data_IF_533583416638
#
_entry.id   IF_533583416638
#
_cell.length_a   1.000
_cell.length_b   1.000
_cell.length_c   1.000
_cell.angle_alpha   90.00
_cell.angle_beta   90.00
_cell.angle_gamma   90.00
#
_symmetry.space_group_name_H-M   'P 1'
#
loop_
_entity.id
_entity.type
_entity.pdbx_description
1 polymer ?
#
# COMPACT_ATOMS: atom_id res chain seq x y z
N UNK A 1 -30.39 18.16 41.91
CA UNK A 1 -29.21 17.49 42.10
C UNK A 1 -28.71 16.28 41.43
N UNK A 2 -28.46 16.21 40.14
CA UNK A 2 -27.37 15.65 39.54
C UNK A 2 -26.42 16.05 38.41
N UNK A 3 -25.63 15.47 38.56
CA UNK A 3 -24.11 16.07 38.43
C UNK A 3 -23.62 16.11 36.47
N UNK A 4 -23.18 17.34 36.33
CA UNK A 4 -22.54 17.31 34.82
C UNK A 4 -22.18 16.51 34.25
N UNK A 5 -22.12 16.38 32.88
CA UNK A 5 -20.97 15.97 32.43
C UNK A 5 -20.58 17.00 31.11
N UNK A 6 -19.88 17.47 31.55
CA UNK A 6 -18.59 18.09 30.41
C UNK A 6 -17.86 17.03 29.08
N UNK A 7 -18.30 16.99 28.50
CA UNK A 7 -17.67 16.10 27.45
C UNK A 7 -17.37 16.43 26.05
N UNK A 8 -17.28 17.61 25.51
CA UNK A 8 -17.19 18.75 24.82
C UNK A 8 -15.56 18.83 24.34
N UNK A 9 -14.87 19.18 25.30
CA UNK A 9 -13.52 19.73 25.73
C UNK A 9 -12.16 18.92 24.78
N UNK A 10 -12.37 17.80 24.84
CA UNK A 10 -11.26 16.74 24.33
C UNK A 10 -10.85 16.36 23.15
N UNK A 11 -12.07 16.33 22.46
CA UNK A 11 -12.19 15.72 20.71
C UNK A 11 -11.71 17.30 20.06
N UNK A 12 -11.66 18.06 20.21
CA UNK A 12 -11.65 19.59 19.84
C UNK A 12 -10.39 19.97 20.08
N UNK A 13 -9.78 20.05 21.24
CA UNK A 13 -8.36 19.98 21.46
C UNK A 13 -6.93 19.48 20.29
N UNK A 14 -7.47 17.85 20.38
CA UNK A 14 -6.71 16.88 19.50
C UNK A 14 -7.03 17.31 18.17
N UNK A 15 -8.08 17.31 17.75
CA UNK A 15 -7.99 18.04 16.27
C UNK A 15 -7.01 19.33 16.30
N UNK A 16 -7.02 20.42 17.02
CA UNK A 16 -6.29 21.60 16.41
C UNK A 16 -5.11 21.51 16.85
N UNK A 17 -4.62 20.06 17.83
CA UNK A 17 -2.74 19.81 17.62
C UNK A 17 -2.53 19.44 16.31
N UNK A 18 -3.49 18.50 15.59
CA UNK A 18 -3.30 17.77 14.71
C UNK A 18 -3.37 18.85 13.41
N UNK A 19 -4.18 19.87 13.59
CA UNK A 19 -4.38 20.88 12.08
C UNK A 19 -2.93 21.79 12.35
N UNK A 20 -2.95 22.41 13.39
CA UNK A 20 -0.90 23.12 13.53
C UNK A 20 -0.16 22.47 12.99
N UNK A 21 0.25 21.12 13.62
CA UNK A 21 1.17 19.93 13.18
C UNK A 21 1.17 20.23 11.18
N UNK A 22 -0.17 19.45 10.93
CA UNK A 22 -0.32 19.68 9.59
C UNK A 22 -0.01 20.92 8.74
N UNK A 23 -0.60 22.16 9.39
CA UNK A 23 0.18 23.49 9.05
C UNK A 23 1.96 23.83 8.83
N UNK A 24 2.19 23.71 10.14
CA UNK A 24 3.84 23.07 10.07
C UNK A 24 4.29 21.90 8.82
N UNK A 25 3.95 21.04 8.71
CA UNK A 25 4.49 20.02 7.43
C UNK A 25 3.76 21.44 6.21
N UNK A 26 3.17 22.11 5.83
CA UNK A 26 3.09 22.22 4.29
C UNK A 26 4.37 23.78 4.36
N UNK A 27 4.25 24.17 5.90
CA UNK A 27 5.05 25.27 5.54
C UNK A 27 6.83 24.72 5.25
N UNK A 28 6.99 23.18 5.82
CA UNK A 28 8.60 22.77 5.60
C UNK A 28 8.35 21.95 4.31
N UNK A 29 7.42 21.79 3.67
CA UNK A 29 7.35 21.47 2.03
C UNK A 29 7.50 22.53 1.09
N UNK A 30 6.63 23.92 1.38
CA UNK A 30 7.11 25.14 0.82
C UNK A 30 8.16 25.94 0.95
N UNK A 31 8.75 25.13 2.07
CA UNK A 31 9.89 25.86 2.21
C UNK A 31 11.26 24.87 1.68
N UNK A 32 11.34 24.16 1.26
CA UNK A 32 12.03 23.03 0.48
C UNK A 32 12.53 21.98 1.69
N UNK A 33 12.19 22.26 3.40
CA UNK A 33 12.91 21.54 4.09
C UNK A 33 12.54 20.56 3.92
N UNK A 34 12.79 19.57 3.25
CA UNK A 34 12.26 17.82 3.16
C UNK A 34 12.77 17.13 4.37
N UNK A 35 14.19 17.58 5.12
CA UNK A 35 14.45 16.76 5.92
C UNK A 35 13.32 16.71 7.40
N UNK A 36 12.87 17.84 7.26
CA UNK A 36 12.36 18.69 8.50
C UNK A 36 11.18 17.85 9.03
N UNK A 37 10.67 18.18 7.37
CA UNK A 37 9.23 17.80 6.82
C UNK A 37 9.18 15.85 7.10
N UNK A 38 10.52 14.98 6.87
CA UNK A 38 10.32 14.05 6.99
C UNK A 38 10.37 13.60 8.38
N UNK A 39 11.28 14.06 9.05
CA UNK A 39 11.47 13.83 10.69
C UNK A 39 9.80 13.98 11.25
N UNK A 40 9.42 14.95 11.05
CA UNK A 40 7.81 15.33 11.66
C UNK A 40 7.09 14.48 11.09
N UNK A 41 6.88 13.84 9.44
CA UNK A 41 5.99 12.79 9.31
C UNK A 41 6.55 11.59 10.00
N UNK A 42 7.68 11.37 10.40
CA UNK A 42 7.85 9.55 11.43
C UNK A 42 7.34 10.18 12.76
N UNK A 43 7.42 11.07 13.10
CA UNK A 43 7.60 11.24 14.47
C UNK A 43 5.74 11.20 14.80
N UNK A 44 5.24 12.03 13.86
CA UNK A 44 3.45 12.05 13.78
C UNK A 44 3.27 10.65 13.50
N UNK A 45 3.50 9.34 12.95
CA UNK A 45 3.53 8.56 12.26
C UNK A 45 3.24 7.35 13.92
N UNK A 46 4.51 7.76 14.56
CA UNK A 46 5.00 7.32 15.73
C UNK A 46 4.04 7.36 16.94
N UNK A 47 3.49 8.31 17.16
CA UNK A 47 2.74 9.04 17.94
C UNK A 47 1.20 8.52 17.95
N UNK A 48 0.88 9.00 16.59
CA UNK A 48 -0.63 8.41 16.29
C UNK A 48 -0.77 7.09 15.86
N UNK A 49 -0.03 5.73 15.73
CA UNK A 49 0.50 4.60 16.03
C UNK A 49 -0.02 4.11 17.10
N UNK A 50 0.66 4.95 17.98
CA UNK A 50 0.28 4.21 19.30
C UNK A 50 -0.90 4.94 20.22
N UNK A 51 -1.41 6.04 19.59
CA UNK A 51 -2.88 6.53 19.94
C UNK A 51 -3.80 5.82 19.12
N UNK A 52 -3.63 4.87 17.97
CA UNK A 52 -4.38 4.03 17.56
C UNK A 52 -5.64 5.12 16.45
N UNK A 53 -4.93 6.39 16.26
CA UNK A 53 -5.95 7.32 15.33
C UNK A 53 -4.93 6.73 13.91
N UNK A 54 -5.76 5.77 13.17
CA UNK A 54 -5.45 5.14 12.05
C UNK A 54 -6.00 5.68 10.76
N UNK A 55 -7.07 5.81 11.40
CA UNK A 55 -8.06 6.54 10.24
C UNK A 55 -7.73 7.71 9.72
N UNK A 56 -7.24 8.84 10.95
CA UNK A 56 -6.76 9.77 10.25
C UNK A 56 -4.88 9.85 9.87
N UNK A 57 -4.25 8.87 10.00
CA UNK A 57 -3.02 8.56 10.01
C UNK A 57 -2.39 8.00 8.54
N UNK A 58 -3.56 7.27 8.45
CA UNK A 58 -3.91 6.35 6.58
C UNK A 58 -3.83 7.34 5.49
N UNK A 59 -4.93 8.14 5.40
CA UNK A 59 -4.68 9.14 4.18
C UNK A 59 -3.67 9.82 4.65
N UNK A 60 -3.08 10.27 5.69
CA UNK A 60 -1.54 11.78 5.67
C UNK A 60 -0.48 10.61 5.17
N UNK A 61 -0.30 9.49 5.46
CA UNK A 61 0.60 8.70 5.12
C UNK A 61 0.48 8.74 3.61
N UNK A 62 -0.72 7.79 3.02
CA UNK A 62 -0.57 8.06 1.56
C UNK A 62 0.11 9.31 0.83
N UNK A 63 -0.95 10.69 1.24
CA UNK A 63 -0.90 11.65 0.86
C UNK A 63 0.70 12.37 0.88
N UNK A 64 1.36 12.02 2.14
CA UNK A 64 2.58 12.38 1.97
C UNK A 64 3.50 11.48 0.92
N UNK A 65 3.56 10.16 0.48
CA UNK A 65 4.54 9.76 -0.55
C UNK A 65 4.01 10.72 -2.07
N UNK A 66 3.08 11.18 -2.36
CA UNK A 66 2.55 12.17 -3.35
C UNK A 66 3.51 13.58 -3.30
N UNK A 67 2.93 14.14 -1.98
CA UNK A 67 3.61 15.23 -2.14
C UNK A 67 5.11 14.96 -1.92
N UNK A 68 6.19 14.26 -1.93
CA UNK A 68 7.69 13.82 -1.47
C UNK A 68 8.20 13.38 -3.14
N UNK A 69 7.13 12.21 -4.03
CA UNK A 69 7.49 11.94 -5.06
C UNK A 69 7.45 13.25 -6.27
N UNK A 70 6.26 14.26 -6.01
CA UNK A 70 6.56 15.29 -6.85
C UNK A 70 7.56 16.14 -6.83
N UNK A 71 8.48 16.10 -5.99
CA UNK A 71 9.33 17.10 -5.04
C UNK A 71 10.72 15.94 -5.85
N UNK A 72 10.76 14.80 -6.33
CA UNK A 72 11.54 14.38 -6.61
C UNK A 72 12.30 13.17 -5.56
N UNK A 73 11.59 13.67 -4.18
CA UNK A 73 12.32 13.19 -2.75
C UNK A 73 12.27 11.49 -2.86
N UNK A 74 12.55 10.64 -3.76
CA UNK A 74 12.09 9.38 -4.03
C UNK A 74 12.44 8.51 -2.82
N UNK A 75 13.34 8.67 -1.92
CA UNK A 75 14.15 7.73 -0.72
C UNK A 75 13.35 8.35 0.53
N UNK A 76 12.63 9.20 0.29
CA UNK A 76 11.59 10.09 1.51
C UNK A 76 10.18 9.39 1.39
N UNK A 77 9.63 9.41 -0.35
CA UNK A 77 8.55 8.81 -0.30
C UNK A 77 8.42 7.51 -0.16
N UNK A 78 9.63 6.39 -0.64
CA UNK A 78 10.03 5.16 0.12
C UNK A 78 9.44 5.21 1.13
N UNK A 79 10.08 5.62 1.92
CA UNK A 79 10.19 5.47 3.53
C UNK A 79 8.72 5.54 3.93
N UNK A 80 7.75 6.79 3.39
CA UNK A 80 6.30 7.07 3.69
C UNK A 80 5.61 6.08 3.08
N UNK A 81 5.87 5.37 1.89
CA UNK A 81 5.09 3.99 1.83
C UNK A 81 5.58 3.33 2.86
N UNK A 82 6.56 2.42 3.28
CA UNK A 82 7.01 1.62 3.97
C UNK A 82 6.10 2.18 5.15
N UNK A 83 6.03 3.11 6.33
CA UNK A 83 5.21 3.70 7.14
C UNK A 83 3.53 3.44 6.97
N UNK A 84 3.17 3.80 5.82
CA UNK A 84 1.52 3.43 5.30
C UNK A 84 1.39 1.77 5.39
N UNK A 85 1.98 0.85 5.09
CA UNK A 85 2.09 -0.44 5.04
C UNK A 85 1.94 -0.51 6.59
N UNK A 86 3.23 -0.25 7.18
CA UNK A 86 3.29 -0.78 8.77
C UNK A 86 1.73 0.04 9.43
N UNK A 87 1.21 1.03 9.19
CA UNK A 87 0.10 1.50 9.70
C UNK A 87 -0.93 0.84 9.56
N UNK A 88 -0.92 -0.20 8.21
CA UNK A 88 -2.21 -0.80 8.01
C UNK A 88 -1.87 -2.01 8.51
N UNK A 89 -1.07 -2.88 8.92
CA UNK A 89 -0.47 -3.80 9.58
C UNK A 89 -0.75 -3.11 10.90
N UNK A 90 -0.47 -2.51 11.68
CA UNK A 90 -0.85 -2.14 12.98
C UNK A 90 -1.86 -2.11 13.47
N UNK A 91 -2.94 -1.25 12.53
CA UNK A 91 -4.28 -1.00 12.73
C UNK A 91 -5.18 -2.65 12.40
N UNK A 92 -4.46 -3.37 12.06
CA UNK A 92 -5.60 -4.49 10.78
C UNK A 92 -6.46 -4.19 9.73
N UNK A 93 -6.25 -3.14 9.60
CA UNK A 93 -6.71 -2.62 8.37
C UNK A 93 -7.86 -3.44 7.52
N UNK A 94 -8.71 -3.84 7.46
CA UNK A 94 -9.21 -5.27 6.43
C UNK A 94 -8.68 -4.82 4.75
N UNK A 95 -8.60 -5.30 3.82
CA UNK A 95 -8.31 -5.54 2.19
C UNK A 95 -9.55 -4.55 1.89
N UNK A 96 -10.03 -3.77 1.64
CA UNK A 96 -10.85 -3.13 0.71
C UNK A 96 -10.49 -2.32 -0.73
N UNK A 97 -11.46 -2.25 -1.25
CA UNK A 97 -11.00 -1.19 -2.95
C UNK A 97 -9.93 -0.22 -2.37
N UNK A 98 -10.61 0.61 -1.60
CA UNK A 98 -9.51 2.06 -1.29
C UNK A 98 -8.12 1.41 -0.90
N UNK A 99 -8.00 0.80 0.05
CA UNK A 99 -6.86 0.42 0.08
C UNK A 99 -6.01 -0.18 -0.37
N UNK A 100 -6.25 -1.14 -1.49
CA UNK A 100 -5.60 -1.55 -2.26
C UNK A 100 -5.89 -0.57 -4.10
N UNK A 101 -6.38 0.25 -3.84
CA UNK A 101 -6.21 1.18 -5.01
C UNK A 101 -5.07 2.27 -4.76
N UNK A 102 -5.05 2.36 -3.14
CA UNK A 102 -3.75 3.19 -2.97
C UNK A 102 -2.58 2.51 -2.70
N UNK A 103 -2.39 1.30 -2.50
CA UNK A 103 -1.62 0.21 -3.03
C UNK A 103 -0.53 0.23 -4.17
N UNK A 104 -1.61 -0.03 -5.20
CA UNK A 104 -1.65 0.38 -6.78
C UNK A 104 -0.51 1.48 -6.81
N UNK A 105 -1.15 2.12 -6.75
CA UNK A 105 -0.51 3.53 -7.03
C UNK A 105 1.16 4.16 -6.46
N UNK A 106 1.18 3.53 -5.27
CA UNK A 106 2.24 3.52 -4.55
C UNK A 106 3.08 2.77 -5.85
N UNK A 107 2.39 1.51 -5.75
CA UNK A 107 3.39 0.72 -6.73
C UNK A 107 4.02 0.80 -7.99
N UNK A 108 3.12 1.46 -8.48
CA UNK A 108 3.25 2.05 -10.11
C UNK A 108 4.15 3.38 -9.66
N UNK A 109 4.39 3.78 -8.76
CA UNK A 109 4.83 5.04 -9.07
C UNK A 109 6.73 4.19 -8.24
N UNK A 110 6.55 3.23 -7.70
CA UNK A 110 8.11 2.71 -7.46
C UNK A 110 8.56 1.89 -8.49
N UNK A 111 7.27 1.10 -8.96
CA UNK A 111 8.34 0.61 -10.50
C UNK A 111 8.91 1.50 -11.07
N UNK A 112 8.74 2.55 -11.24
CA UNK A 112 9.19 3.48 -12.28
C UNK A 112 10.43 4.46 -11.40
N UNK A 113 10.13 4.56 -10.38
CA UNK A 113 11.15 5.67 -9.34
C UNK A 113 11.93 4.98 -8.20
N UNK A 114 11.92 3.28 -7.82
CA UNK A 114 12.83 2.99 -6.62
C UNK A 114 13.67 1.50 -7.39
N UNK A 115 14.38 0.96 -6.53
CA UNK A 115 15.37 -0.03 -7.00
C UNK A 115 14.48 -1.33 -6.82
N UNK A 116 14.74 -2.01 -7.67
CA UNK A 116 14.34 -3.50 -7.72
C UNK A 116 14.31 -3.96 -6.09
N UNK A 117 14.98 -4.12 -5.16
CA UNK A 117 14.82 -4.26 -3.69
C UNK A 117 14.07 -3.58 -2.93
N UNK A 118 13.87 -2.31 -3.23
CA UNK A 118 13.12 -1.40 -2.40
C UNK A 118 11.56 -1.71 -2.71
N UNK A 119 11.68 -2.48 -4.28
CA UNK A 119 10.42 -2.61 -4.52
C UNK A 119 9.66 -3.87 -3.82
N UNK A 120 10.92 -4.97 -3.96
CA UNK A 120 10.27 -6.53 -2.96
C UNK A 120 10.38 -6.41 -1.49
N UNK A 121 10.83 -5.02 -1.14
CA UNK A 121 10.26 -5.13 0.57
C UNK A 121 9.20 -4.61 1.07
N UNK A 122 9.12 -3.83 0.02
CA UNK A 122 7.42 -3.07 -0.12
C UNK A 122 6.31 -4.09 -0.10
N UNK A 123 6.50 -5.39 -1.22
CA UNK A 123 5.84 -5.92 -1.69
C UNK A 123 5.57 -7.33 -0.15
N UNK A 124 6.93 -7.53 -0.14
CA UNK A 124 7.04 -8.38 1.17
C UNK A 124 6.12 -7.82 2.00
N UNK A 125 6.05 -6.46 2.45
CA UNK A 125 5.13 -5.90 3.66
C UNK A 125 4.09 -5.98 3.68
N UNK A 126 3.32 -5.84 2.48
CA UNK A 126 1.96 -6.09 1.52
C UNK A 126 1.44 -7.26 2.31
N UNK A 127 2.46 -8.45 1.75
CA UNK A 127 1.93 -10.30 2.01
C UNK A 127 2.04 -10.01 3.28
N UNK A 128 2.90 -9.86 4.11
CA UNK A 128 3.02 -9.78 5.70
C UNK A 128 1.18 -9.36 6.31
N UNK A 129 1.29 -8.20 5.82
CA UNK A 129 -0.20 -7.65 6.70
C UNK A 129 -1.04 -8.35 6.08
N UNK A 130 -1.31 -8.35 4.50
CA UNK A 130 -2.51 -9.52 3.92
C UNK A 130 -2.57 -11.06 4.51
N UNK A 131 -1.54 -11.69 5.15
CA UNK A 131 -1.74 -12.79 6.01
C UNK A 131 -2.22 -12.45 7.06
N UNK A 132 -2.09 -11.28 7.88
CA UNK A 132 -2.52 -11.17 9.17
C UNK A 132 -4.03 -10.74 9.30
N UNK A 133 -4.40 -10.14 8.14
CA UNK A 133 -5.71 -9.61 8.55
C UNK A 133 -6.72 -10.68 7.83
N UNK A 134 -5.84 -11.71 6.48
CA UNK A 134 -6.93 -12.91 5.70
C UNK A 134 -5.87 -13.90 5.79
N UNK A 135 -6.09 -14.94 6.86
CA UNK A 135 -5.22 -16.13 7.28
C UNK A 135 -5.48 -17.05 6.54
N UNK A 136 -7.18 -16.61 5.90
CA UNK A 136 -7.46 -18.10 4.86
C UNK A 136 -6.93 -18.33 3.58
N UNK A 137 -5.92 -17.07 3.27
CA UNK A 137 -5.02 -17.15 2.33
C UNK A 137 -3.86 -16.97 2.30
N UNK A 138 -3.03 -18.10 2.69
CA UNK A 138 -1.82 -18.31 3.05
C UNK A 138 -0.82 -18.10 1.96
N UNK A 139 -1.17 -17.58 0.37
CA UNK A 139 0.04 -17.50 -0.32
C UNK A 139 -0.27 -15.34 -0.53
N UNK A 140 -1.25 -14.98 0.26
CA UNK A 140 -1.58 -13.79 0.09
C UNK A 140 -2.87 -13.85 -0.26
N UNK A 141 -3.80 -12.18 -0.25
CA UNK A 141 -5.13 -12.08 -1.06
C UNK A 141 -5.19 -12.09 -2.20
N UNK A 142 -6.06 -12.74 -2.68
CA UNK A 142 -6.17 -12.70 -3.96
C UNK A 142 -6.18 -11.35 -5.07
N UNK A 143 -7.09 -10.19 -4.37
CA UNK A 143 -7.22 -8.69 -4.96
C UNK A 143 -6.03 -8.54 -5.24
N UNK A 144 -4.41 -8.98 -4.32
CA UNK A 144 -3.67 -7.87 -3.84
C UNK A 144 -3.10 -8.78 -5.32
N UNK A 145 -2.87 -10.18 -5.39
CA UNK A 145 -2.34 -10.60 -6.49
C UNK A 145 -3.10 -9.76 -8.08
N UNK A 146 -3.74 -9.62 -8.45
CA UNK A 146 -4.85 -8.88 -9.28
C UNK A 146 -4.05 -7.81 -9.31
N UNK A 147 -3.69 -7.10 -8.11
CA UNK A 147 -3.21 -5.90 -8.21
C UNK A 147 -2.14 -5.43 -8.64
N UNK A 148 -0.96 -6.57 -8.34
CA UNK A 148 0.43 -6.68 -8.99
C UNK A 148 0.10 -7.25 -10.36
N UNK A 149 -0.80 -7.60 -10.81
CA UNK A 149 -0.99 -8.49 -12.11
C UNK A 149 -1.02 -7.31 -13.46
N UNK A 150 -1.98 -6.35 -12.65
CA UNK A 150 -2.39 -4.89 -13.39
C UNK A 150 -1.07 -4.13 -13.41
N UNK A 151 0.07 -3.60 -12.45
CA UNK A 151 0.85 -2.63 -12.25
C UNK A 151 1.85 -3.50 -13.43
N UNK A 152 2.28 -4.70 -13.29
CA UNK A 152 3.37 -5.24 -13.91
C UNK A 152 3.07 -5.54 -15.27
N UNK A 153 2.11 -5.26 -15.70
CA UNK A 153 1.44 -5.55 -17.43
C UNK A 153 1.38 -4.15 -18.00
N UNK A 154 0.94 -3.35 -17.25
CA UNK A 154 1.40 -1.93 -17.69
C UNK A 154 2.89 -1.50 -17.34
N UNK A 155 3.37 -1.93 -16.91
CA UNK A 155 5.32 -1.67 -17.26
C UNK A 155 5.97 -2.64 -17.99
N UNK A 156 4.90 -3.11 -18.61
CA UNK A 156 5.49 -4.56 -19.65
C UNK A 156 6.49 -5.68 -19.38
N UNK A 157 6.71 -6.13 -17.96
CA UNK A 157 7.43 -6.27 -16.68
C UNK A 157 6.71 -8.03 -16.65
N UNK A 158 5.76 -8.84 -17.67
CA UNK A 158 4.98 -10.34 -18.02
C UNK A 158 5.59 -10.83 -17.11
N UNK A 159 7.24 -11.05 -17.26
CA UNK A 159 7.75 -12.05 -16.28
C UNK A 159 7.20 -11.96 -14.88
N UNK A 160 7.48 -10.97 -14.35
CA UNK A 160 7.41 -10.73 -12.84
C UNK A 160 5.78 -11.04 -12.35
N UNK A 161 4.81 -10.75 -13.64
CA UNK A 161 3.54 -11.39 -13.20
C UNK A 161 3.12 -12.56 -13.41
N UNK A 162 3.95 -13.43 -13.95
CA UNK A 162 3.49 -14.86 -13.75
C UNK A 162 3.12 -15.43 -12.41
N UNK A 163 4.06 -15.10 -12.07
CA UNK A 163 3.83 -15.92 -10.22
C UNK A 163 2.35 -15.38 -9.86
N UNK A 164 1.98 -14.36 -10.05
CA UNK A 164 0.86 -13.47 -9.57
C UNK A 164 -0.31 -14.11 -10.02
N UNK A 165 -0.63 -14.17 -11.47
CA UNK A 165 -1.56 -14.75 -12.24
C UNK A 165 -2.08 -15.98 -11.49
N UNK A 166 -1.35 -17.00 -11.37
CA UNK A 166 -1.80 -18.27 -10.94
C UNK A 166 -2.47 -17.78 -9.14
N UNK A 167 -2.07 -16.82 -8.70
CA UNK A 167 -2.84 -16.59 -7.41
C UNK A 167 -3.94 -15.93 -6.91
N UNK A 168 -4.53 -15.69 -8.67
CA UNK A 168 -5.50 -14.95 -8.36
C UNK A 168 -7.04 -15.79 -7.71
N UNK A 169 -7.86 -15.61 -7.62
CA UNK A 169 -9.02 -16.22 -7.02
C UNK A 169 -10.22 -16.80 -8.39
N UNK A 170 -9.85 -16.04 -9.67
CA UNK A 170 -10.52 -16.31 -11.14
C UNK A 170 -10.08 -16.24 -11.87
N UNK A 171 -10.24 -17.60 -12.40
CA UNK A 171 -9.63 -18.44 -13.40
C UNK A 171 -9.99 -17.49 -15.28
N UNK A 172 -10.72 -16.64 -14.55
CA UNK A 172 -10.93 -15.86 -16.37
C UNK A 172 -10.48 -15.18 -16.34
N UNK A 173 -10.24 -13.86 -15.19
CA UNK A 173 -9.13 -13.03 -15.58
C UNK A 173 -7.77 -13.49 -15.32
N UNK A 174 -6.91 -14.76 -14.70
CA UNK A 174 -5.97 -15.58 -15.21
C UNK A 174 -5.81 -15.24 -16.19
N UNK A 175 -6.65 -16.30 -16.95
CA UNK A 175 -6.68 -17.24 -18.40
C UNK A 175 -6.69 -15.33 -19.77
N UNK A 176 -7.58 -14.44 -19.15
CA UNK A 176 -7.57 -12.90 -19.55
C UNK A 176 -5.71 -12.70 -19.99
N UNK A 177 -5.21 -12.25 -18.30
CA UNK A 177 -4.06 -12.21 -18.46
C UNK A 177 -3.08 -12.73 -19.54
N UNK A 178 -2.89 -13.92 -19.18
CA UNK A 178 -2.33 -14.97 -20.04
C UNK A 178 -2.16 -14.93 -21.43
N UNK A 179 -3.31 -14.95 -22.03
CA UNK A 179 -4.03 -14.96 -23.84
C UNK A 179 -3.54 -13.99 -23.94
N UNK A 180 -3.72 -12.59 -23.39
CA UNK A 180 -3.43 -11.20 -23.94
C UNK A 180 -1.97 -10.63 -24.11
N UNK A 181 -1.27 -11.32 -23.21
CA UNK A 181 0.00 -10.93 -23.40
C UNK A 181 0.80 -12.25 -23.78
N UNK A 182 0.89 -13.29 -23.34
CA UNK A 182 1.98 -14.66 -23.66
C UNK A 182 1.07 -15.21 -25.03
N UNK A 183 1.76 -14.56 -26.23
CA UNK A 183 1.53 -14.82 -27.37
C UNK A 183 2.53 -15.45 -28.10
N UNK A 184 3.66 -15.70 -27.36
CA UNK A 184 4.86 -16.32 -27.48
C UNK A 184 5.14 -17.78 -26.67
N UNK A 185 4.16 -18.59 -25.60
CA UNK A 185 4.26 -19.78 -24.83
C UNK A 185 3.55 -20.53 -25.86
N UNK A 186 3.75 -21.83 -25.91
CA UNK A 186 2.87 -22.81 -26.83
C UNK A 186 1.84 -23.27 -25.70
N UNK A 187 1.12 -23.68 -26.71
CA UNK A 187 -0.23 -23.74 -25.88
C UNK A 187 -0.02 -24.73 -24.35
N UNK A 188 1.05 -25.82 -24.74
CA UNK A 188 0.85 -26.72 -23.55
C UNK A 188 1.56 -26.06 -22.75
N UNK A 189 2.27 -24.60 -21.83
CA UNK A 189 2.71 -24.24 -21.40
C UNK A 189 1.67 -23.35 -20.44
N UNK A 190 0.24 -22.81 -21.32
CA UNK A 190 -0.81 -22.40 -20.97
C UNK A 190 -1.35 -23.92 -20.11
N UNK A 191 -1.88 -25.13 -21.19
CA UNK A 191 -2.52 -25.86 -20.18
C UNK A 191 -1.60 -26.41 -19.19
N UNK A 192 -0.68 -26.60 -19.36
CA UNK A 192 0.47 -27.23 -18.23
C UNK A 192 0.22 -26.52 -16.52
N UNK A 193 0.17 -25.20 -16.53
CA UNK A 193 0.26 -24.12 -15.44
C UNK A 193 -1.69 -23.84 -15.26
N UNK A 194 -2.58 -23.76 -16.18
CA UNK A 194 -3.75 -23.94 -15.62
C UNK A 194 -4.07 -25.08 -15.39
N UNK A 195 -3.56 -26.49 -15.52
CA UNK A 195 -4.23 -27.56 -15.06
C UNK A 195 -3.66 -28.18 -13.88
N UNK A 196 -2.04 -27.78 -13.91
CA UNK A 196 -1.71 -28.27 -12.21
C UNK A 196 -1.81 -27.30 -11.24
N UNK A 197 -2.11 -26.22 -11.68
CA UNK A 197 -2.48 -25.22 -10.49
C UNK A 197 -3.80 -25.26 -9.80
N UNK A 198 -4.89 -25.88 -10.76
CA UNK A 198 -6.43 -26.14 -10.31
C UNK A 198 -6.49 -27.66 -9.61
N UNK A 199 -5.50 -28.33 -10.00
CA UNK A 199 -5.37 -29.93 -9.55
C UNK A 199 -4.22 -29.53 -8.05
N UNK A 200 -3.80 -29.03 -8.01
CA UNK A 200 -2.71 -28.93 -6.67
C UNK A 200 -3.44 -28.02 -5.60
N UNK A 201 -4.19 -27.64 -5.55
CA UNK A 201 -5.12 -27.26 -4.49
C UNK A 201 -6.14 -27.82 -3.97
#
# INVERSE_FOLDING_TARGET
LCETVRMNGEEDTHDQISVRFLNRLDVYLSSNKFYDAHQTYRALATRWTQQRKFSSLLPILYESVGKFSEKGQNLIAEDMAGLYVAALKASKSPINSSVISNLKSIFQWMILNCKSESQERFLSQILDWSLEVSPEYPRGHPNLHRMYVEVYHEARNFHSSIFHIMLIDDGQVSMMFILTNCCSLTLALIIAVTFFSFFSI
#
